data_IF_543654807882
#
_entry.id   IF_543654807882
#
_cell.length_a   1.000
_cell.length_b   1.000
_cell.length_c   1.000
_cell.angle_alpha   90.00
_cell.angle_beta   90.00
_cell.angle_gamma   90.00
#
_symmetry.space_group_name_H-M   'P 1'
#
loop_
_entity.id
_entity.type
_entity.pdbx_description
1 polymer ?
#
# COMPACT_ATOMS: atom_id res chain seq x y z
N UNK A 1 12.20 -40.70 -17.68
CA UNK A 1 11.46 -39.40 -18.00
C UNK A 1 10.53 -38.71 -16.57
N UNK A 2 11.24 -37.80 -16.68
CA UNK A 2 11.22 -37.17 -15.46
C UNK A 2 9.29 -36.24 -15.83
N UNK A 3 7.79 -36.64 -15.27
CA UNK A 3 6.75 -35.69 -15.82
C UNK A 3 7.34 -34.75 -14.87
N UNK A 4 7.23 -33.37 -15.58
CA UNK A 4 6.97 -31.66 -14.75
C UNK A 4 5.34 -31.75 -14.58
N UNK A 5 4.93 -31.86 -13.84
CA UNK A 5 3.58 -31.51 -13.14
C UNK A 5 3.19 -30.03 -13.34
N UNK A 6 2.26 -29.98 -14.30
CA UNK A 6 0.86 -28.92 -13.62
C UNK A 6 1.40 -27.47 -13.73
N UNK A 7 2.10 -26.60 -13.16
CA UNK A 7 2.58 -25.77 -12.82
C UNK A 7 2.35 -24.70 -13.72
N UNK A 8 3.64 -25.39 -15.24
CA UNK A 8 3.95 -24.32 -16.29
C UNK A 8 2.57 -24.21 -17.22
N UNK A 9 1.60 -25.09 -17.04
CA UNK A 9 0.53 -25.01 -18.01
C UNK A 9 -0.34 -23.97 -17.57
N UNK A 10 -0.39 -23.56 -16.99
CA UNK A 10 -1.60 -22.74 -16.14
C UNK A 10 -0.93 -21.01 -16.49
N UNK A 11 0.51 -21.10 -16.75
CA UNK A 11 0.97 -19.19 -17.22
C UNK A 11 0.83 -19.34 -18.76
N UNK A 12 0.88 -20.23 -19.54
CA UNK A 12 1.32 -20.37 -21.16
C UNK A 12 -0.15 -19.94 -21.64
N UNK A 13 -1.33 -20.15 -21.41
CA UNK A 13 -2.55 -19.65 -21.70
C UNK A 13 -3.15 -18.30 -21.39
N UNK A 14 -2.86 -17.56 -21.13
CA UNK A 14 -2.84 -16.13 -20.48
C UNK A 14 -2.59 -15.15 -21.83
N UNK A 15 -3.33 -14.91 -22.79
CA UNK A 15 -3.05 -13.79 -23.28
C UNK A 15 -3.30 -12.74 -22.40
N UNK A 16 -2.46 -11.98 -21.61
CA UNK A 16 -2.25 -10.96 -20.59
C UNK A 16 -2.21 -9.55 -21.33
N UNK A 17 -3.32 -9.80 -21.53
CA UNK A 17 -3.79 -8.16 -22.46
C UNK A 17 -3.75 -7.11 -21.46
N UNK A 18 -2.95 -7.03 -20.83
CA UNK A 18 -3.41 -5.68 -19.51
C UNK A 18 -3.02 -4.51 -20.17
N UNK A 19 -3.61 -3.66 -20.03
CA UNK A 19 -3.79 -2.29 -20.99
C UNK A 19 -3.09 -0.88 -19.42
N UNK A 20 -1.90 -1.04 -20.41
CA UNK A 20 -1.52 0.25 -19.38
C UNK A 20 -1.59 2.41 -20.24
N UNK A 21 -1.46 2.39 -19.19
CA UNK A 21 -2.47 4.13 -19.47
C UNK A 21 -1.69 4.92 -18.82
N UNK A 22 -1.29 6.21 -19.49
CA UNK A 22 -0.23 6.96 -18.38
C UNK A 22 -0.89 8.21 -18.85
N UNK A 23 -1.72 9.19 -17.42
CA UNK A 23 -2.13 10.21 -17.32
C UNK A 23 -0.71 11.46 -17.80
N UNK A 24 -1.48 12.71 -17.90
CA UNK A 24 -0.93 13.70 -17.87
C UNK A 24 -0.06 14.25 -17.12
N UNK A 25 -0.47 13.94 -15.40
CA UNK A 25 0.19 13.74 -14.34
C UNK A 25 1.16 12.99 -14.23
N UNK A 26 1.28 12.03 -15.22
CA UNK A 26 2.01 10.49 -14.44
C UNK A 26 1.61 9.45 -13.66
N UNK A 27 0.23 9.99 -13.59
CA UNK A 27 -0.27 8.61 -12.90
C UNK A 27 -0.48 7.45 -14.27
N UNK A 28 -0.08 6.60 -13.59
CA UNK A 28 -0.29 5.42 -14.41
C UNK A 28 -1.13 4.21 -13.93
N UNK A 29 -1.95 3.75 -15.07
CA UNK A 29 -3.13 3.04 -14.61
C UNK A 29 -2.56 1.56 -15.49
N UNK A 30 -2.98 0.67 -14.78
CA UNK A 30 -2.50 -1.45 -15.14
C UNK A 30 -4.41 -1.80 -14.96
N UNK A 31 -4.77 -2.15 -16.41
CA UNK A 31 -6.03 -2.93 -16.40
C UNK A 31 -5.77 -4.54 -16.53
N UNK A 32 -6.14 -5.71 -16.01
CA UNK A 32 -5.63 -6.82 -16.28
C UNK A 32 -7.45 -7.28 -16.49
N UNK A 33 -7.56 -7.35 -17.46
CA UNK A 33 -9.07 -8.32 -17.39
C UNK A 33 -9.07 -9.89 -17.94
N UNK A 34 -9.99 -10.51 -17.03
CA UNK A 34 -10.49 -11.58 -16.89
C UNK A 34 -11.28 -12.37 -16.52
N UNK A 35 -11.74 -12.97 -17.19
CA UNK A 35 -13.16 -13.94 -16.59
C UNK A 35 -12.97 -14.64 -14.93
N UNK A 36 -13.41 -12.99 -13.73
CA UNK A 36 -13.08 -13.70 -12.24
C UNK A 36 -14.41 -13.45 -11.67
N UNK A 37 -14.86 -13.89 -10.86
CA UNK A 37 -15.86 -13.51 -9.64
C UNK A 37 -15.72 -12.48 -8.56
N UNK A 38 -14.12 -12.02 -8.52
CA UNK A 38 -13.86 -11.17 -7.71
C UNK A 38 -13.14 -9.85 -8.55
N UNK A 39 -13.04 -8.79 -8.01
CA UNK A 39 -11.80 -7.89 -8.49
C UNK A 39 -11.02 -7.46 -7.30
N UNK A 40 -9.76 -7.43 -7.77
CA UNK A 40 -8.82 -6.52 -7.32
C UNK A 40 -8.73 -4.83 -7.65
N UNK A 41 -8.77 -4.11 -6.75
CA UNK A 41 -7.94 -2.98 -7.14
C UNK A 41 -6.74 -2.31 -5.81
N UNK A 42 -5.66 -1.76 -6.71
CA UNK A 42 -4.86 -1.17 -5.45
C UNK A 42 -4.24 0.23 -6.20
N UNK A 43 -3.46 0.79 -5.16
CA UNK A 43 -2.72 1.29 -4.92
C UNK A 43 -1.24 1.11 -5.20
N UNK A 44 -0.61 1.38 -5.65
CA UNK A 44 1.10 0.98 -5.71
C UNK A 44 2.15 2.25 -5.78
N UNK A 45 2.44 2.46 -4.56
CA UNK A 45 3.62 3.78 -4.62
C UNK A 45 4.87 3.01 -4.71
N UNK A 46 5.65 3.64 -6.02
CA UNK A 46 7.07 3.70 -5.71
C UNK A 46 7.93 4.51 -4.51
N UNK A 47 7.06 4.04 -3.41
CA UNK A 47 7.72 4.80 -2.15
C UNK A 47 7.99 3.91 -1.06
N UNK A 48 8.93 3.41 -0.24
CA UNK A 48 9.28 2.58 1.12
C UNK A 48 9.82 3.18 1.52
N UNK A 49 10.64 2.43 2.59
CA UNK A 49 11.36 2.81 3.39
C UNK A 49 13.11 2.86 2.86
N UNK A 50 13.31 3.23 1.48
CA UNK A 50 14.33 3.72 1.07
C UNK A 50 14.64 4.94 0.85
N UNK A 51 12.82 5.48 0.82
CA UNK A 51 12.97 6.91 0.75
C UNK A 51 13.09 7.85 1.90
N UNK A 52 13.53 7.67 2.82
CA UNK A 52 13.27 7.61 4.27
C UNK A 52 14.81 8.27 4.47
N UNK A 53 15.33 9.42 5.08
CA UNK A 53 16.46 9.71 6.07
C UNK A 53 16.26 9.62 7.28
N UNK A 54 17.15 9.36 7.82
CA UNK A 54 17.94 8.96 9.23
C UNK A 54 16.77 9.48 10.24
N UNK A 55 16.11 10.30 10.53
CA UNK A 55 15.34 11.02 11.10
C UNK A 55 13.58 10.04 11.20
N UNK A 56 13.53 9.76 9.49
CA UNK A 56 12.74 9.36 9.35
C UNK A 56 11.92 8.00 9.30
N UNK A 57 13.07 6.70 9.99
CA UNK A 57 13.36 5.62 10.03
C UNK A 57 12.20 5.00 10.31
N UNK A 58 11.19 3.93 9.50
CA UNK A 58 10.02 3.87 9.84
C UNK A 58 8.57 4.73 9.59
N UNK A 59 8.38 5.40 9.05
CA UNK A 59 7.79 6.86 8.87
C UNK A 59 6.80 6.14 7.36
N UNK A 60 7.47 5.18 6.78
CA UNK A 60 6.54 4.49 5.49
C UNK A 60 5.46 3.38 5.99
N UNK A 61 6.30 2.68 7.10
CA UNK A 61 5.42 1.73 7.70
C UNK A 61 4.23 2.06 9.04
N UNK A 62 4.75 3.56 9.35
CA UNK A 62 3.53 4.42 10.18
C UNK A 62 2.53 4.93 9.42
N UNK A 63 2.85 5.35 8.18
CA UNK A 63 1.74 5.69 7.51
C UNK A 63 0.74 4.38 6.81
N UNK A 64 1.18 3.11 6.51
CA UNK A 64 0.69 2.28 6.45
C UNK A 64 -0.23 1.82 7.52
N UNK A 65 -0.07 1.70 8.38
CA UNK A 65 -0.89 1.93 9.54
C UNK A 65 -2.22 2.81 10.06
N UNK A 66 -1.56 4.41 9.58
CA UNK A 66 -2.48 5.24 9.73
C UNK A 66 -3.41 5.34 8.68
N UNK A 67 -3.06 4.69 7.57
CA UNK A 67 -4.07 5.02 6.29
C UNK A 67 -5.63 4.77 6.76
N UNK A 68 -5.70 3.27 7.37
CA UNK A 68 -7.46 3.05 7.69
C UNK A 68 -7.54 3.91 9.06
N UNK A 69 -6.67 4.85 10.02
CA UNK A 69 -7.66 5.36 10.87
C UNK A 69 -8.05 6.91 10.74
N UNK A 70 -8.42 6.71 9.98
CA UNK A 70 -9.11 8.04 9.44
C UNK A 70 -8.77 9.15 8.38
N UNK A 71 -10.23 9.26 7.42
CA UNK A 71 -10.14 10.19 6.70
C UNK A 71 -10.79 11.52 6.89
N UNK A 72 -11.00 12.66 6.39
CA UNK A 72 -11.58 13.65 6.28
C UNK A 72 -13.27 12.91 6.10
N UNK A 73 -13.28 12.38 5.17
CA UNK A 73 -15.31 11.61 5.03
C UNK A 73 -15.10 10.43 6.17
N UNK A 74 -14.48 9.40 6.58
CA UNK A 74 -14.85 8.48 7.43
C UNK A 74 -13.77 8.35 8.71
N UNK A 75 -14.78 7.87 9.36
CA UNK A 75 -13.55 7.25 10.45
C UNK A 75 -13.21 6.02 10.49
N UNK A 76 -11.99 5.44 11.09
CA UNK A 76 -11.80 3.96 11.28
C UNK A 76 -12.44 2.78 10.56
N UNK A 77 -13.87 2.56 11.69
CA UNK A 77 -15.00 1.83 11.70
C UNK A 77 -15.31 2.23 10.01
N UNK A 78 -15.72 2.79 9.76
CA UNK A 78 -16.44 3.05 8.73
C UNK A 78 -15.77 2.53 7.07
N UNK A 79 -14.39 2.74 7.38
CA UNK A 79 -13.37 2.65 6.52
C UNK A 79 -13.60 0.77 6.60
N UNK A 80 -13.88 0.14 7.62
CA UNK A 80 -13.66 -1.27 7.57
C UNK A 80 -14.90 -1.72 7.31
N UNK A 81 -16.01 -1.17 7.82
CA UNK A 81 -17.42 -1.74 8.21
C UNK A 81 -17.84 -1.43 6.60
N UNK A 82 -18.13 -0.42 5.48
CA UNK A 82 -17.96 -0.05 4.44
C UNK A 82 -17.57 -1.23 3.27
N UNK A 83 -16.31 -1.79 3.60
CA UNK A 83 -16.06 -3.01 2.60
C UNK A 83 -16.20 -3.90 3.30
N UNK A 84 -16.71 -4.32 4.44
CA UNK A 84 -16.76 -5.79 5.06
C UNK A 84 -18.23 -6.33 4.64
N UNK A 85 -19.53 -4.74 4.62
CA UNK A 85 -20.25 -5.02 4.39
C UNK A 85 -21.06 -5.71 2.95
N UNK A 86 -20.06 -5.51 2.14
CA UNK A 86 -19.79 -6.14 1.00
C UNK A 86 -19.44 -6.96 0.47
N UNK A 87 -18.53 -7.70 1.45
CA UNK A 87 -17.96 -9.19 1.38
C UNK A 87 -16.77 -8.63 0.97
N UNK A 88 -15.92 -7.64 0.72
CA UNK A 88 -14.87 -7.39 0.36
C UNK A 88 -13.87 -7.32 1.78
N UNK A 89 -12.34 -7.40 1.35
CA UNK A 89 -11.43 -7.29 2.21
C UNK A 89 -10.60 -5.72 1.53
N UNK A 90 -10.19 -5.50 2.45
CA UNK A 90 -8.95 -3.97 2.84
C UNK A 90 -8.00 -3.99 3.31
N UNK A 91 -6.50 -4.31 2.32
CA UNK A 91 -5.25 -4.50 3.31
C UNK A 91 -4.29 -3.35 2.72
N UNK A 92 -3.15 -3.10 3.44
CA UNK A 92 -1.85 -2.26 2.49
C UNK A 92 -0.66 -3.57 3.39
N UNK A 93 0.37 -2.93 2.52
CA UNK A 93 1.89 -3.36 3.30
C UNK A 93 2.88 -2.03 2.56
N UNK A 94 3.84 -2.49 3.56
CA UNK A 94 5.09 -1.20 3.16
C UNK A 94 6.08 -2.49 3.00
N UNK A 95 6.87 -2.39 1.69
CA UNK A 95 8.31 -2.68 1.52
C UNK A 95 9.31 -2.30 1.76
N UNK A 96 10.95 -2.48 1.30
CA UNK A 96 11.52 -1.40 0.67
C UNK A 96 11.74 -0.11 0.03
N UNK A 97 11.02 -0.74 -0.96
CA UNK A 97 11.02 0.11 -2.24
C UNK A 97 9.55 0.63 -2.62
N UNK A 98 8.46 0.19 -2.47
CA UNK A 98 7.17 0.52 -2.16
C UNK A 98 6.30 0.28 -1.27
N UNK A 99 5.22 1.00 -1.16
CA UNK A 99 3.80 0.78 -0.20
C UNK A 99 2.88 0.15 -1.17
N UNK A 100 2.08 -0.22 -0.76
CA UNK A 100 0.84 -0.58 -1.44
C UNK A 100 -0.38 -0.52 -0.53
N UNK A 101 -1.61 0.12 -0.96
CA UNK A 101 -3.03 -0.24 -0.65
C UNK A 101 -3.87 -0.80 -1.51
N UNK A 102 -4.96 -1.87 -0.86
CA UNK A 102 -5.47 -2.98 -1.88
C UNK A 102 -6.82 -3.55 -1.35
N UNK A 103 -7.76 -3.17 -2.17
CA UNK A 103 -9.16 -3.72 -1.88
C UNK A 103 -9.51 -4.99 -3.06
N UNK A 104 -9.83 -6.03 -2.25
CA UNK A 104 -10.68 -7.60 -2.93
C UNK A 104 -12.22 -7.38 -2.78
N UNK A 105 -12.83 -7.33 -3.70
CA UNK A 105 -14.52 -7.08 -3.58
C UNK A 105 -15.14 -7.71 -4.96
N UNK A 106 -16.41 -7.88 -5.00
CA UNK A 106 -17.06 -8.71 -6.27
C UNK A 106 -17.51 -7.38 -7.00
N UNK A 107 -17.24 -7.71 -8.42
CA UNK A 107 -17.24 -6.51 -9.66
C UNK A 107 -17.96 -5.57 -9.59
N UNK A 108 -19.30 -5.68 -9.01
CA UNK A 108 -20.84 -4.84 -8.76
C UNK A 108 -19.86 -3.37 -7.83
N UNK A 109 -19.32 -3.54 -6.98
CA UNK A 109 -18.75 -3.35 -5.59
C UNK A 109 -17.22 -1.85 -5.62
N UNK A 110 -17.13 -2.60 -7.44
CA UNK A 110 -15.92 -1.83 -7.68
C UNK A 110 -15.76 -0.08 -7.69
N UNK A 111 -16.94 0.75 -8.22
CA UNK A 111 -16.89 2.24 -7.40
C UNK A 111 -16.29 2.64 -5.82
N UNK A 112 -16.79 1.67 -4.97
CA UNK A 112 -16.67 1.98 -3.54
C UNK A 112 -15.20 1.61 -2.93
N UNK A 113 -15.05 0.59 -4.02
CA UNK A 113 -13.21 0.41 -3.75
C UNK A 113 -12.23 1.01 -4.13
N UNK A 114 -12.61 1.82 -5.39
CA UNK A 114 -12.04 3.22 -5.83
C UNK A 114 -11.84 4.10 -5.09
N UNK A 115 -13.34 4.25 -4.23
CA UNK A 115 -13.77 5.54 -3.28
C UNK A 115 -12.59 5.69 -2.03
N UNK A 116 -12.86 4.81 -1.84
CA UNK A 116 -12.40 4.33 -0.33
C UNK A 116 -10.44 4.49 -0.27
N UNK A 117 -10.22 3.55 -1.51
CA UNK A 117 -8.39 3.44 -1.58
C UNK A 117 -8.18 5.07 -2.02
N UNK A 118 -9.04 5.61 -2.59
CA UNK A 118 -8.87 7.45 -3.17
C UNK A 118 -8.67 8.45 -1.94
N UNK A 119 -9.73 7.95 -0.82
CA UNK A 119 -9.92 8.41 0.41
C UNK A 119 -8.87 8.21 1.45
N UNK A 120 -8.71 7.25 1.47
CA UNK A 120 -7.16 6.88 2.01
C UNK A 120 -6.23 7.39 1.67
N UNK A 121 -5.84 8.10 0.22
CA UNK A 121 -4.77 8.32 -0.15
C UNK A 121 -4.28 9.76 0.13
N UNK A 122 -5.95 10.14 -0.41
CA UNK A 122 -5.93 12.01 -0.82
C UNK A 122 -6.32 12.37 0.44
N UNK A 123 -7.03 11.81 1.52
CA UNK A 123 -8.01 12.95 2.49
C UNK A 123 -7.49 12.72 4.17
N UNK A 124 -6.45 11.50 4.17
CA UNK A 124 -6.12 10.44 5.50
C UNK A 124 -5.37 12.41 6.47
N UNK A 125 -6.31 12.09 7.55
CA UNK A 125 -6.41 13.17 8.57
C UNK A 125 -5.15 12.72 9.74
N UNK A 126 -5.02 11.81 9.87
CA UNK A 126 -3.66 11.20 10.98
C UNK A 126 -3.76 11.81 12.11
N UNK A 127 -5.00 11.95 13.01
CA UNK A 127 -5.64 11.48 14.48
C UNK A 127 -4.49 11.69 15.52
N UNK A 128 -4.36 12.56 15.85
CA UNK A 128 -3.40 12.54 17.28
C UNK A 128 -3.45 11.06 17.94
N UNK A 129 -4.65 11.13 18.38
CA UNK A 129 -4.74 9.84 19.31
C UNK A 129 -4.44 9.05 18.43
N UNK A 130 -4.78 8.81 17.43
CA UNK A 130 -4.41 7.19 16.45
C UNK A 130 -2.75 7.31 16.07
N UNK A 131 -2.11 8.21 16.02
CA UNK A 131 -0.90 8.18 16.39
C UNK A 131 -0.20 8.00 17.41
N UNK A 132 -0.59 8.26 18.64
CA UNK A 132 0.00 7.49 19.81
C UNK A 132 -0.64 6.45 20.22
N UNK A 133 -1.59 5.73 19.72
CA UNK A 133 -2.10 4.41 19.90
C UNK A 133 -1.20 2.89 18.84
N UNK A 134 -1.05 3.29 17.72
CA UNK A 134 -0.04 3.23 16.64
C UNK A 134 0.94 2.92 17.10
N UNK A 135 1.77 4.14 17.91
CA UNK A 135 3.26 4.19 17.63
C UNK A 135 3.46 3.21 18.84
N UNK A 136 2.43 3.03 19.86
CA UNK A 136 2.64 1.75 20.87
C UNK A 136 2.68 0.78 20.22
N UNK A 137 1.73 0.24 18.87
CA UNK A 137 1.53 -1.08 18.52
C UNK A 137 2.91 -1.35 17.34
N UNK A 138 3.67 -0.65 16.58
CA UNK A 138 4.88 -0.36 15.95
C UNK A 138 5.43 -0.62 16.84
N UNK A 139 6.12 0.03 18.36
CA UNK A 139 6.79 -0.05 19.24
C UNK A 139 6.92 -1.74 19.60
N UNK A 140 5.43 -2.30 19.53
CA UNK A 140 5.58 -4.06 20.28
C UNK A 140 6.29 -4.74 18.82
N UNK A 141 5.99 -4.08 17.83
CA UNK A 141 6.11 -5.34 16.52
C UNK A 141 7.40 -4.69 16.64
N UNK A 142 8.39 -3.70 16.43
CA UNK A 142 9.86 -3.98 17.06
C UNK A 142 10.11 -4.59 17.48
N UNK A 143 9.59 -5.07 18.84
CA UNK A 143 10.26 -5.90 19.90
C UNK A 143 10.13 -7.19 19.56
N UNK A 144 8.74 -7.70 18.67
CA UNK A 144 8.44 -8.96 18.29
C UNK A 144 9.59 -9.35 16.90
N UNK A 145 9.77 -8.42 16.14
CA UNK A 145 10.58 -8.57 15.17
C UNK A 145 12.33 -8.70 15.77
N UNK A 146 12.34 -8.19 16.72
CA UNK A 146 13.89 -8.64 16.99
C UNK A 146 14.20 -9.71 18.08
N UNK A 147 12.75 -10.08 18.26
CA UNK A 147 13.11 -11.64 19.24
C UNK A 147 12.83 -12.68 17.86
N UNK A 148 12.23 -12.48 16.94
CA UNK A 148 12.37 -13.56 15.58
C UNK A 148 13.58 -13.54 15.01
N UNK A 149 14.08 -15.20 14.77
CA UNK A 149 15.61 -15.26 14.23
C UNK A 149 15.35 -14.95 13.01
N UNK A 150 14.05 -15.27 12.49
CA UNK A 150 14.12 -15.37 10.92
C UNK A 150 13.99 -13.58 10.07
N UNK A 151 13.69 -13.09 10.87
CA UNK A 151 13.53 -11.53 10.55
C UNK A 151 14.64 -10.91 10.93
N UNK A 152 14.86 -11.29 11.92
CA UNK A 152 16.55 -10.54 12.79
C UNK A 152 17.82 -10.79 11.60
N UNK A 153 17.91 -11.67 11.07
CA UNK A 153 18.89 -12.59 10.27
C UNK A 153 18.64 -11.68 8.76
N UNK A 154 17.37 -11.58 8.38
CA UNK A 154 17.40 -10.24 7.20
C UNK A 154 17.53 -9.13 7.24
N UNK A 155 17.48 -8.79 8.92
CA UNK A 155 17.28 -6.89 8.80
C UNK A 155 18.87 -6.97 8.51
N UNK A 156 19.81 -7.64 9.56
CA UNK A 156 21.32 -7.92 10.16
C UNK A 156 22.11 -8.15 8.25
N UNK A 157 21.46 -9.09 7.49
CA UNK A 157 22.08 -9.53 6.10
C UNK A 157 22.10 -7.54 5.48
N UNK A 158 20.78 -7.36 5.58
CA UNK A 158 20.72 -5.80 4.65
C UNK A 158 21.47 -5.03 4.95
N UNK A 159 21.82 -4.44 6.49
CA UNK A 159 22.50 -3.91 6.91
C UNK A 159 23.69 -4.16 6.75
N UNK A 160 24.23 -5.06 6.73
CA UNK A 160 25.74 -5.88 6.54
C UNK A 160 26.38 -5.37 5.14
N UNK A 161 24.98 -6.09 4.54
CA UNK A 161 25.28 -5.78 2.75
C UNK A 161 25.08 -4.14 1.89
N UNK A 162 24.42 -3.59 2.48
CA UNK A 162 24.39 -2.02 2.18
C UNK A 162 24.44 -1.49 3.34
N UNK A 163 25.61 -0.60 3.90
CA UNK A 163 25.76 -0.36 4.96
C UNK A 163 25.78 1.41 3.87
N UNK A 164 25.59 2.10 4.85
CA UNK A 164 24.45 3.69 5.38
C UNK A 164 24.31 3.96 3.72
N UNK A 165 23.47 3.13 3.63
CA UNK A 165 22.38 2.94 2.41
C UNK A 165 20.48 3.14 3.38
N UNK A 166 20.15 3.81 2.58
CA UNK A 166 18.73 3.84 3.07
C UNK A 166 18.36 2.05 3.45
N UNK A 167 18.10 1.32 2.57
CA UNK A 167 17.84 -0.06 1.82
C UNK A 167 18.43 -1.16 2.92
N UNK A 168 20.13 -0.99 3.83
CA UNK A 168 20.04 -1.41 4.47
C UNK A 168 19.37 -1.11 6.17
N UNK A 169 18.52 -0.06 6.34
CA UNK A 169 17.70 0.17 7.33
C UNK A 169 16.65 -0.52 7.63
N UNK A 170 15.85 -1.02 8.75
CA UNK A 170 14.95 -1.82 9.00
C UNK A 170 13.45 -0.94 8.76
N UNK A 171 12.49 -1.76 7.86
CA UNK A 171 11.49 -0.68 7.49
C UNK A 171 10.00 -0.42 8.90
N UNK A 172 10.28 -1.11 9.97
CA UNK A 172 9.54 -1.27 10.86
C UNK A 172 10.35 0.49 11.35
N UNK A 173 12.03 0.58 10.98
CA UNK A 173 12.53 1.81 11.67
C UNK A 173 13.00 1.50 12.81
N UNK A 174 13.12 2.66 14.32
CA UNK A 174 13.42 2.40 15.66
C UNK A 174 12.64 2.67 16.50
N UNK A 175 12.71 2.19 17.90
CA UNK A 175 11.83 2.96 19.06
C UNK A 175 11.93 4.64 19.10
N UNK A 176 13.43 4.89 19.06
CA UNK A 176 13.76 6.10 18.78
C UNK A 176 13.25 7.19 17.78
N UNK A 177 12.95 6.63 16.56
CA UNK A 177 12.45 7.49 15.42
C UNK A 177 10.91 7.21 15.69
N UNK A 178 10.11 5.93 15.43
CA UNK A 178 8.65 5.75 15.77
C UNK A 178 8.37 6.71 16.56
N UNK A 179 9.24 6.52 18.37
CA UNK A 179 8.40 7.13 19.06
C UNK A 179 8.37 8.81 19.11
N UNK A 180 9.39 9.51 18.20
CA UNK A 180 9.15 10.87 17.88
C UNK A 180 8.56 11.07 17.03
N UNK A 181 7.68 10.40 15.70
CA UNK A 181 6.50 11.21 14.90
C UNK A 181 5.73 11.62 15.58
N UNK A 182 5.55 12.84 14.86
CA UNK A 182 3.96 13.73 15.12
C UNK A 182 3.09 13.72 13.58
N UNK A 183 2.12 14.51 13.75
CA UNK A 183 0.97 14.53 12.72
C UNK A 183 2.02 15.57 11.51
N UNK A 184 3.46 16.45 11.58
CA UNK A 184 3.29 17.17 10.75
C UNK A 184 4.50 16.55 10.11
N UNK A 185 5.12 15.36 10.91
CA UNK A 185 6.26 14.41 10.21
C UNK A 185 5.67 13.71 8.94
N UNK A 186 4.28 12.84 9.34
CA UNK A 186 3.85 12.35 8.40
C UNK A 186 2.82 13.00 7.09
N UNK A 187 3.07 14.52 7.37
CA UNK A 187 2.33 14.74 6.24
C UNK A 187 3.04 15.31 5.48
N UNK A 188 4.31 15.88 5.76
CA UNK A 188 5.90 16.22 5.34
C UNK A 188 6.44 14.93 3.93
N UNK A 189 6.24 13.76 4.44
CA UNK A 189 6.47 12.85 4.10
C UNK A 189 5.76 12.36 2.73
N UNK A 190 4.13 12.56 3.04
CA UNK A 190 3.44 12.11 1.89
C UNK A 190 3.86 13.39 0.87
N UNK A 191 3.68 14.78 1.35
CA UNK A 191 4.01 15.47 0.17
C UNK A 191 5.04 15.50 -0.18
N UNK A 192 5.89 14.95 0.33
CA UNK A 192 7.36 15.04 -0.57
C UNK A 192 6.99 13.73 -1.95
N UNK A 193 6.53 12.56 -1.16
CA UNK A 193 6.73 11.27 -2.02
C UNK A 193 5.38 10.76 -2.32
N UNK A 194 4.45 11.36 -1.94
CA UNK A 194 3.27 10.90 -2.50
C UNK A 194 2.15 11.56 -3.32
N UNK A 195 2.85 11.75 -4.87
CA UNK A 195 2.62 12.22 -5.92
C UNK A 195 2.43 10.98 -7.03
N UNK A 196 1.43 11.59 -8.04
CA UNK A 196 1.03 11.07 -9.47
C UNK A 196 1.51 10.05 -9.98
N UNK A 197 3.32 10.76 -10.41
CA UNK A 197 4.30 9.78 -10.65
C UNK A 197 4.73 8.68 -10.41
N UNK A 198 4.73 8.55 -8.63
CA UNK A 198 4.97 7.68 -7.96
C UNK A 198 4.10 6.46 -7.83
N UNK A 199 2.53 6.85 -8.44
CA UNK A 199 1.59 5.77 -8.15
C UNK A 199 1.26 5.27 -9.46
N UNK A 200 1.05 3.77 -9.06
CA UNK A 200 0.16 2.76 -10.05
C UNK A 200 -0.92 2.39 -9.48
N UNK A 201 -1.89 2.93 -10.17
CA UNK A 201 -3.36 1.79 -9.66
C UNK A 201 -3.65 0.56 -10.82
N UNK A 202 -3.20 0.05 -9.93
CA UNK A 202 -3.93 -1.48 -10.79
C UNK A 202 -4.78 -2.54 -10.60
N UNK A 203 -5.98 -2.55 -11.39
CA UNK A 203 -6.89 -3.11 -11.43
C UNK A 203 -7.45 -4.65 -12.23
N UNK A 204 -7.48 -5.67 -11.33
CA UNK A 204 -7.24 -6.73 -11.58
C UNK A 204 -8.71 -7.56 -11.45
N UNK A 205 -9.22 -8.55 -12.59
CA UNK A 205 -10.44 -9.37 -12.55
C UNK A 205 -11.56 -9.20 -13.65
N UNK A 206 -12.66 -9.47 -13.44
CA UNK A 206 -13.48 -9.46 -14.58
C UNK A 206 -13.88 -7.63 -14.51
N UNK A 207 -13.36 -7.17 -15.37
CA UNK A 207 -13.13 -5.93 -16.03
C UNK A 207 -14.55 -4.96 -15.59
N UNK A 208 -13.96 -3.27 -14.86
CA UNK A 208 -14.67 -2.59 -15.51
C UNK A 208 -14.49 -1.77 -16.98
N UNK A 209 -15.16 -1.56 -17.62
CA UNK A 209 -15.21 -0.80 -18.63
C UNK A 209 -14.52 0.28 -18.23
N UNK A 210 -12.78 0.88 -19.31
CA UNK A 210 -12.40 2.19 -19.24
C UNK A 210 -13.07 3.37 -18.56
N UNK A 211 -14.62 3.48 -19.13
CA UNK A 211 -15.48 4.64 -19.12
C UNK A 211 -15.81 4.67 -17.60
N UNK A 212 -16.04 3.65 -17.17
CA UNK A 212 -16.08 4.02 -15.50
C UNK A 212 -14.89 4.67 -14.83
N UNK A 213 -13.29 4.22 -15.24
CA UNK A 213 -12.27 4.83 -14.29
C UNK A 213 -12.06 6.28 -14.69
N UNK A 214 -13.18 7.10 -15.57
CA UNK A 214 -13.25 8.50 -15.39
C UNK A 214 -13.92 9.36 -14.85
N UNK A 215 -13.93 8.67 -13.19
CA UNK A 215 -14.92 9.21 -12.15
C UNK A 215 -13.60 10.45 -11.99
N UNK A 216 -14.36 11.59 -11.15
CA UNK A 216 -14.08 12.81 -10.78
C UNK A 216 -12.48 12.81 -9.41
N UNK A 217 -12.50 11.20 -9.02
CA UNK A 217 -11.51 10.82 -7.67
C UNK A 217 -10.33 10.92 -8.71
N UNK A 218 -10.23 10.06 -9.69
CA UNK A 218 -9.07 9.91 -10.57
C UNK A 218 -8.50 10.93 -11.04
N UNK A 219 -8.87 12.03 -11.61
CA UNK A 219 -8.36 13.40 -11.98
C UNK A 219 -7.97 14.74 -11.30
N UNK A 220 -8.00 13.70 -10.15
CA UNK A 220 -7.73 14.42 -8.48
C UNK A 220 -6.57 14.35 -7.60
N UNK A 221 -6.10 12.99 -8.17
CA UNK A 221 -4.56 12.10 -7.61
C UNK A 221 -3.58 13.01 -8.43
#
# INVERSE_FOLDING_TARGET
>A
TSRLVGSEMCIRDRNMTAKTITLSNGLTILLDHFNSNTLSIGLWLNVGSVNENNKQLGIAHMLEHMAFKGTKNRNAFDISKEIEDVGGDINAYTSKENTAYYVKLLPSNHELGIEILSDIFLNSTFPKEEIERERGVIISEIGQSNDMPDDKVFDKFYSLAYQNQSIGKPILGTKVSVGGFNKDDLKEFCNQNYNPSNLIIGISGKSVSYTHLTLPTIDRV
#
